data_IF_929035580673
#
_entry.id   IF_929035580673
#
_cell.length_a   1.000
_cell.length_b   1.000
_cell.length_c   1.000
_cell.angle_alpha   90.00
_cell.angle_beta   90.00
_cell.angle_gamma   90.00
#
_symmetry.space_group_name_H-M   'P 1'
#
loop_
_entity.id
_entity.type
_entity.pdbx_description
1 polymer ?
#
# COMPACT_ATOMS: atom_id res chain seq x y z
N UNK A 1 -5.59 6.57 12.57
CA UNK A 1 -4.37 5.04 12.35
C UNK A 1 -4.97 4.21 11.53
N UNK A 2 -4.35 3.46 10.91
CA UNK A 2 -5.68 2.18 9.92
C UNK A 2 -4.02 1.29 9.99
N UNK A 3 -4.95 -0.45 10.62
CA UNK A 3 -4.29 -1.23 10.43
C UNK A 3 -3.72 -1.31 9.24
N UNK A 4 -2.09 -2.29 8.99
CA UNK A 4 -1.59 -2.06 7.80
C UNK A 4 -2.31 -3.24 6.71
N UNK A 5 -3.03 -4.41 8.26
CA UNK A 5 -3.82 -5.41 7.00
C UNK A 5 -4.71 -4.95 6.22
N UNK A 6 -5.71 -3.49 6.86
CA UNK A 6 -6.84 -2.92 6.18
C UNK A 6 -6.16 -2.75 4.99
N UNK A 7 -5.07 -1.65 4.96
CA UNK A 7 -4.51 -0.76 3.82
C UNK A 7 -4.24 -2.12 2.63
N UNK A 8 -3.53 -3.32 2.89
CA UNK A 8 -3.33 -4.32 2.57
C UNK A 8 -4.21 -4.81 1.77
N UNK A 9 -5.23 -5.37 2.36
CA UNK A 9 -6.20 -5.75 1.74
C UNK A 9 -7.21 -5.12 0.83
N UNK A 10 -7.36 -3.48 1.23
CA UNK A 10 -7.47 -2.51 0.18
C UNK A 10 -6.89 -2.19 -1.40
N UNK A 11 -5.62 -2.34 -1.53
CA UNK A 11 -4.69 -2.26 -2.38
C UNK A 11 -4.71 -3.40 -3.20
N UNK A 12 -5.10 -4.88 -2.41
CA UNK A 12 -5.49 -5.96 -2.91
C UNK A 12 -6.37 -6.06 -3.81
N UNK A 13 -7.54 -5.34 -2.88
CA UNK A 13 -8.92 -5.57 -3.36
C UNK A 13 -8.76 -4.32 -4.87
N UNK A 14 -8.01 -3.46 -4.89
CA UNK A 14 -7.76 -2.71 -6.19
C UNK A 14 -6.85 -3.50 -7.13
N UNK A 15 -6.43 -4.68 -7.09
CA UNK A 15 -5.65 -5.32 -8.12
C UNK A 15 -4.00 -5.16 -8.12
N UNK A 16 -3.78 -4.87 -6.62
CA UNK A 16 -2.23 -4.48 -6.04
C UNK A 16 -1.71 -5.91 -5.82
N UNK A 17 -0.55 -6.10 -6.18
CA UNK A 17 0.08 -7.51 -5.62
C UNK A 17 1.63 -7.37 -5.08
N UNK A 18 2.15 -7.99 -4.22
CA UNK A 18 3.42 -7.84 -3.32
C UNK A 18 4.06 -8.60 -4.38
N UNK A 19 5.25 -7.79 -4.58
CA UNK A 19 6.44 -8.26 -5.43
C UNK A 19 7.32 -8.40 -4.71
N UNK A 20 7.41 -8.10 -2.95
CA UNK A 20 8.46 -8.62 -1.84
C UNK A 20 9.60 -7.05 -2.26
N UNK A 21 9.96 -7.04 -1.18
CA UNK A 21 11.47 -6.28 -1.09
C UNK A 21 12.03 -6.39 0.81
N UNK A 22 13.04 -6.55 0.82
CA UNK A 22 13.56 -7.14 1.94
C UNK A 22 13.42 -5.61 3.49
N UNK A 23 12.92 -4.74 3.04
CA UNK A 23 13.31 -3.04 4.12
C UNK A 23 11.67 -2.88 4.03
N UNK A 24 11.15 -2.25 2.46
CA UNK A 24 9.32 -2.10 2.40
C UNK A 24 9.11 -3.24 2.13
N UNK A 25 7.46 -3.27 1.80
CA UNK A 25 6.67 -3.83 0.51
C UNK A 25 6.60 -3.18 -0.16
N UNK A 26 6.66 -3.70 -1.27
CA UNK A 26 6.97 -3.22 -2.69
C UNK A 26 5.63 -3.88 -3.21
N UNK A 27 4.73 -3.07 -3.64
CA UNK A 27 3.41 -3.70 -4.04
C UNK A 27 3.06 -3.16 -5.21
N UNK A 28 2.41 -4.03 -6.91
CA UNK A 28 2.64 -3.13 -7.68
C UNK A 28 1.20 -3.71 -8.47
N UNK A 29 0.57 -3.15 -9.46
CA UNK A 29 -0.51 -3.50 -9.88
C UNK A 29 -0.24 -3.64 -11.60
N UNK A 30 1.23 -3.70 -11.91
CA UNK A 30 1.50 -3.77 -12.84
C UNK A 30 1.56 -2.31 -13.43
N UNK A 31 1.27 -1.32 -13.49
CA UNK A 31 1.01 -0.11 -14.23
C UNK A 31 1.81 0.91 -12.64
N UNK A 32 1.69 1.03 -11.66
CA UNK A 32 1.60 1.41 -10.42
C UNK A 32 2.57 1.12 -9.82
N UNK A 33 3.96 1.26 -9.10
CA UNK A 33 4.27 1.11 -7.65
C UNK A 33 4.32 1.48 -6.82
N UNK A 34 3.58 1.21 -5.54
CA UNK A 34 4.04 1.42 -4.21
C UNK A 34 4.42 0.84 -3.04
N UNK A 35 5.26 1.54 -2.28
CA UNK A 35 5.87 0.99 -1.12
C UNK A 35 5.44 1.29 0.07
N UNK A 36 4.88 -0.20 0.87
CA UNK A 36 3.89 -0.20 1.84
C UNK A 36 5.05 0.01 3.25
N UNK A 37 5.25 0.77 4.22
CA UNK A 37 5.76 0.97 5.10
C UNK A 37 5.91 -0.61 6.09
N UNK A 38 6.64 -1.63 6.06
CA UNK A 38 6.29 -2.51 7.34
C UNK A 38 6.03 -2.01 8.83
N UNK A 39 5.37 -1.28 8.90
CA UNK A 39 4.94 -0.62 10.46
C UNK A 39 3.69 -1.70 10.96
N UNK A 40 3.20 -1.88 11.86
CA UNK A 40 1.79 -2.51 12.35
C UNK A 40 0.49 -1.25 12.04
N UNK A 41 0.78 0.20 12.16
CA UNK A 41 -0.30 0.60 11.86
C UNK A 41 0.08 1.77 10.81
N UNK A 42 -0.40 1.93 9.84
CA UNK A 42 -0.62 3.11 8.81
C UNK A 42 -0.90 4.67 8.99
N UNK A 43 -0.39 5.80 9.30
CA UNK A 43 -0.79 6.89 9.49
C UNK A 43 -2.17 7.04 7.95
N UNK A 44 -3.13 7.99 8.52
CA UNK A 44 -4.38 7.76 7.99
C UNK A 44 -4.01 8.86 6.35
N UNK A 45 -2.62 9.89 6.99
CA UNK A 45 -2.09 10.92 5.89
C UNK A 45 -1.42 10.11 4.84
N UNK A 46 -0.53 9.00 5.55
CA UNK A 46 0.66 8.26 4.73
C UNK A 46 -0.79 7.21 3.72
N UNK A 47 -1.66 6.67 4.49
CA UNK A 47 -2.57 6.28 3.50
C UNK A 47 -3.12 6.67 2.56
N UNK A 48 -3.66 7.82 2.51
CA UNK A 48 -4.18 8.94 1.52
C UNK A 48 -3.14 9.10 0.76
N UNK A 49 -1.93 9.19 1.01
CA UNK A 49 -0.77 9.54 -0.03
C UNK A 49 -0.41 8.54 -0.99
N UNK A 50 -0.47 6.99 -0.11
CA UNK A 50 -0.36 5.76 -0.73
C UNK A 50 -1.67 5.72 -1.97
N UNK A 51 -2.73 5.98 -1.69
CA UNK A 51 -4.38 6.26 -2.67
C UNK A 51 -3.89 7.26 -4.01
N UNK A 52 -3.34 8.17 -3.36
CA UNK A 52 -2.97 9.24 -4.47
C UNK A 52 -1.94 8.72 -5.54
N UNK A 53 -0.88 8.46 -4.85
CA UNK A 53 0.16 6.98 -6.20
C UNK A 53 -0.16 6.38 -6.50
N UNK A 54 -1.11 5.82 -5.79
CA UNK A 54 -1.72 4.35 -6.83
C UNK A 54 -2.89 4.88 -7.65
N UNK A 55 -3.16 6.29 -7.96
CA UNK A 55 -4.54 6.50 -8.67
C UNK A 55 -5.83 6.24 -8.62
N UNK A 56 -5.93 6.05 -7.17
CA UNK A 56 -7.32 5.96 -6.56
C UNK A 56 -7.82 6.36 -5.95
N UNK A 57 -7.86 7.80 -6.00
CA UNK A 57 -7.99 9.12 -5.19
C UNK A 57 -8.56 10.44 -6.03
#
# INVERSE_FOLDING_TARGET
MTKRRDVIRYFENHGFWSVGDTKHEKFTNGRTTIMIKRHREIEDEVFRELKKQAGLL
#
